data_IF_406132474515
#
_entry.id   IF_406132474515
#
_cell.length_a   1.000
_cell.length_b   1.000
_cell.length_c   1.000
_cell.angle_alpha   90.00
_cell.angle_beta   90.00
_cell.angle_gamma   90.00
#
_symmetry.space_group_name_H-M   'P 1'
#
loop_
_entity.id
_entity.type
_entity.pdbx_description
1 polymer ?
#
# COMPACT_ATOMS: atom_id res chain seq x y z
N UNK A 1 28.62 23.28 -7.44
CA UNK A 1 27.75 23.99 -7.18
C UNK A 1 26.24 23.40 -6.33
N UNK A 2 25.72 23.28 -5.72
CA UNK A 2 25.88 24.45 -4.30
C UNK A 2 25.69 23.86 -3.03
N UNK A 3 26.77 24.04 -2.17
CA UNK A 3 26.40 23.43 -0.88
C UNK A 3 25.80 24.18 0.22
N UNK A 4 24.57 24.96 -0.08
CA UNK A 4 24.15 26.30 1.15
C UNK A 4 22.93 25.26 1.09
N UNK A 5 22.17 24.32 0.42
CA UNK A 5 20.97 23.82 0.43
C UNK A 5 20.68 22.88 1.42
N UNK A 6 21.22 22.01 1.30
CA UNK A 6 21.70 21.12 2.54
C UNK A 6 21.86 21.23 3.91
N UNK A 7 22.30 22.14 3.92
CA UNK A 7 22.06 23.38 5.49
C UNK A 7 21.52 23.37 6.42
N UNK A 8 20.25 24.20 5.25
CA UNK A 8 19.11 24.62 5.84
C UNK A 8 18.25 23.67 6.64
N UNK A 9 18.02 22.36 5.65
CA UNK A 9 17.20 21.01 5.83
C UNK A 9 17.35 20.32 7.41
N UNK A 10 18.89 20.07 7.48
CA UNK A 10 19.59 19.33 8.60
C UNK A 10 19.23 20.69 9.98
N UNK A 11 19.42 21.94 9.92
CA UNK A 11 19.17 23.07 10.97
C UNK A 11 17.95 22.86 11.24
N UNK A 12 16.33 22.40 10.34
CA UNK A 12 15.26 22.52 10.64
C UNK A 12 14.79 21.60 11.50
N UNK A 13 16.05 20.02 11.30
CA UNK A 13 15.09 18.65 11.99
C UNK A 13 15.64 19.12 13.12
N UNK A 14 16.73 19.70 13.51
CA UNK A 14 17.67 20.02 14.86
C UNK A 14 16.90 20.70 15.73
N UNK A 15 15.80 21.76 15.36
CA UNK A 15 15.08 22.87 16.21
C UNK A 15 13.89 21.79 16.09
N UNK A 16 13.66 20.65 15.72
CA UNK A 16 12.49 19.80 15.85
C UNK A 16 12.78 18.77 16.77
N UNK A 17 14.11 18.22 17.18
CA UNK A 17 14.24 17.10 18.27
C UNK A 17 14.63 17.96 19.02
N UNK A 18 15.11 19.32 19.85
CA UNK A 18 15.46 19.95 21.06
C UNK A 18 13.84 20.42 21.54
N UNK A 19 12.71 20.25 20.51
CA UNK A 19 11.86 20.79 21.19
C UNK A 19 10.55 18.79 22.10
N UNK A 20 11.27 18.21 21.27
CA UNK A 20 10.77 16.83 21.67
C UNK A 20 11.30 15.95 22.58
N UNK A 21 12.56 16.37 23.03
CA UNK A 21 13.45 15.99 24.36
C UNK A 21 13.21 16.66 25.50
N UNK A 22 12.02 17.82 25.60
CA UNK A 22 11.84 18.12 27.20
C UNK A 22 10.73 17.19 27.58
N UNK A 23 9.81 16.24 27.01
CA UNK A 23 8.20 16.47 27.52
C UNK A 23 8.45 14.57 27.92
N UNK A 24 9.32 13.73 28.17
CA UNK A 24 8.63 12.58 28.76
C UNK A 24 9.97 12.38 29.66
N UNK A 25 9.64 11.93 30.83
CA UNK A 25 9.94 11.46 31.90
C UNK A 25 8.90 11.34 33.38
N UNK A 26 9.27 10.26 33.56
CA UNK A 26 8.23 9.60 34.67
C UNK A 26 7.09 9.09 34.25
N UNK A 27 6.47 7.83 33.60
CA UNK A 27 5.94 6.66 34.54
C UNK A 27 5.03 6.55 34.85
N UNK A 28 3.78 5.70 34.19
CA UNK A 28 3.18 4.92 34.87
C UNK A 28 2.15 4.06 33.71
N UNK A 29 2.70 2.91 33.26
CA UNK A 29 1.93 1.52 33.01
C UNK A 29 0.92 1.16 33.44
N UNK A 30 0.15 1.09 32.91
CA UNK A 30 -1.12 0.34 33.24
C UNK A 30 -2.70 0.87 34.02
N UNK A 31 -3.58 0.42 33.60
CA UNK A 31 -4.67 0.48 33.88
C UNK A 31 -5.43 2.21 33.00
N UNK A 32 -5.87 2.26 31.64
CA UNK A 32 -7.31 2.24 31.43
C UNK A 32 -7.80 2.00 30.20
N UNK A 33 -7.41 0.26 29.88
CA UNK A 33 -8.56 -0.03 28.88
C UNK A 33 -10.09 0.55 28.99
N UNK A 34 -10.92 1.66 28.75
CA UNK A 34 -12.67 1.00 28.45
C UNK A 34 -13.11 2.28 28.69
N UNK A 35 -12.60 3.83 28.95
CA UNK A 35 -13.61 4.79 29.01
C UNK A 35 -13.21 5.74 28.82
N UNK A 36 -14.26 6.81 28.30
CA UNK A 36 -14.27 8.35 27.84
C UNK A 36 -13.82 8.77 26.16
N UNK A 37 -14.86 8.11 25.61
CA UNK A 37 -15.45 9.18 24.80
C UNK A 37 -16.21 10.31 26.04
N UNK A 38 -15.80 11.11 26.18
CA UNK A 38 -16.70 12.34 26.54
C UNK A 38 -15.37 13.41 27.34
N UNK A 39 -15.50 14.61 26.35
CA UNK A 39 -15.56 15.53 27.37
C UNK A 39 -14.56 16.16 28.44
N UNK A 40 -13.76 16.91 28.56
CA UNK A 40 -13.93 18.21 28.35
C UNK A 40 -12.28 19.05 28.33
N UNK A 41 -12.24 20.23 27.49
CA UNK A 41 -12.05 21.39 27.58
C UNK A 41 -11.29 22.09 29.11
N UNK A 42 -9.63 22.08 29.25
CA UNK A 42 -9.30 23.30 29.36
C UNK A 42 -7.98 23.31 29.70
N UNK A 43 -6.88 24.45 29.47
CA UNK A 43 -5.80 25.20 30.04
C UNK A 43 -4.36 24.19 28.87
N UNK A 44 -3.63 24.97 28.30
CA UNK A 44 -2.44 25.33 28.16
C UNK A 44 -2.79 25.95 27.06
N UNK A 45 -2.12 27.44 27.22
CA UNK A 45 -2.61 28.87 26.21
C UNK A 45 -1.03 28.51 25.35
N UNK A 46 -1.49 28.57 24.22
CA UNK A 46 -0.05 28.73 23.00
C UNK A 46 -1.44 29.68 22.20
N UNK A 47 -0.82 31.06 21.98
CA UNK A 47 -1.40 31.84 21.30
C UNK A 47 -1.03 31.75 19.70
N UNK A 48 -1.55 31.21 19.06
CA UNK A 48 -1.70 31.09 17.62
C UNK A 48 -2.62 32.09 17.16
N UNK A 49 -2.21 32.83 16.31
CA UNK A 49 -3.46 33.77 15.68
C UNK A 49 -3.80 32.87 14.28
N UNK A 50 -5.49 32.39 14.63
CA UNK A 50 -5.89 31.81 13.71
C UNK A 50 -6.22 32.81 12.83
N UNK A 51 -5.54 32.46 11.29
CA UNK A 51 -6.26 33.30 10.46
C UNK A 51 -7.10 32.76 9.40
N UNK A 52 -8.28 33.26 8.88
CA UNK A 52 -9.26 33.11 8.23
C UNK A 52 -8.43 32.51 6.37
N UNK A 53 -8.97 31.47 6.25
CA UNK A 53 -7.73 30.71 4.88
C UNK A 53 -9.42 30.38 3.72
N UNK A 54 -9.53 31.25 2.90
CA UNK A 54 -10.42 30.98 1.65
C UNK A 54 -9.22 30.08 0.55
N UNK A 55 -9.84 29.43 -0.35
CA UNK A 55 -9.16 29.06 -1.28
C UNK A 55 -10.50 28.79 -2.62
N UNK A 56 -9.67 29.16 -3.70
CA UNK A 56 -10.66 29.15 -4.92
C UNK A 56 -10.62 27.51 -5.63
N UNK A 57 -11.55 26.79 -6.16
CA UNK A 57 -11.29 25.85 -6.90
C UNK A 57 -11.99 26.04 -8.42
N UNK A 58 -11.18 26.23 -9.33
CA UNK A 58 -11.66 26.12 -11.07
C UNK A 58 -11.99 24.72 -11.66
N UNK A 59 -13.42 24.03 -12.45
CA UNK A 59 -13.04 22.96 -12.76
C UNK A 59 -12.91 23.05 -14.70
N UNK A 60 -12.42 22.53 -15.31
CA UNK A 60 -11.83 22.74 -16.43
C UNK A 60 -13.25 23.05 -17.07
N UNK A 61 -13.62 23.93 -17.84
CA UNK A 61 -14.90 24.22 -18.80
C UNK A 61 -16.18 24.72 -17.81
N UNK A 62 -15.94 24.86 -16.92
CA UNK A 62 -16.85 25.90 -16.02
C UNK A 62 -15.82 27.27 -16.07
N UNK A 63 -16.71 28.35 -16.35
CA UNK A 63 -16.56 29.88 -16.08
C UNK A 63 -17.10 29.84 -15.05
N UNK A 64 -17.45 29.57 -14.09
CA UNK A 64 -17.75 29.61 -12.55
C UNK A 64 -17.26 28.95 -11.48
N UNK A 65 -16.33 30.00 -10.67
CA UNK A 65 -15.66 29.51 -9.09
C UNK A 65 -16.42 29.29 -8.20
N UNK A 66 -16.29 27.69 -7.47
CA UNK A 66 -16.35 27.70 -6.23
C UNK A 66 -15.66 28.07 -4.84
N UNK A 67 -16.05 29.33 -4.45
CA UNK A 67 -15.52 29.51 -3.15
C UNK A 67 -15.53 28.43 -1.71
N UNK A 68 -14.67 28.41 -1.58
CA UNK A 68 -14.83 27.54 -0.10
C UNK A 68 -14.41 28.61 0.83
N UNK A 69 -14.81 28.65 2.16
CA UNK A 69 -14.53 29.56 3.11
C UNK A 69 -14.64 28.93 4.45
N UNK A 70 -13.02 29.31 5.22
CA UNK A 70 -13.73 28.10 6.74
C UNK A 70 -13.27 29.70 7.26
N UNK A 71 -13.86 29.92 8.07
CA UNK A 71 -13.87 30.64 9.49
C UNK A 71 -13.25 29.96 10.55
N UNK A 72 -12.57 30.63 11.44
CA UNK A 72 -12.32 30.04 12.45
C UNK A 72 -12.28 31.46 13.88
N UNK A 73 -13.27 30.61 15.25
CA UNK A 73 -13.79 31.82 16.18
C UNK A 73 -13.49 31.24 17.36
N UNK A 74 -12.20 31.09 17.44
CA UNK A 74 -11.55 30.32 19.07
C UNK A 74 -11.58 29.15 18.29
N UNK A 75 -12.45 27.88 19.19
CA UNK A 75 -12.48 26.67 19.01
C UNK A 75 -13.17 26.51 17.86
N UNK A 76 -14.43 27.23 17.59
CA UNK A 76 -15.15 27.03 16.82
C UNK A 76 -14.46 26.93 14.77
N UNK A 77 -15.02 26.13 14.32
CA UNK A 77 -14.34 26.00 13.11
C UNK A 77 -15.91 26.28 12.10
N UNK A 78 -16.42 27.36 11.10
CA UNK A 78 -17.60 27.36 10.12
C UNK A 78 -16.77 26.86 9.06
N UNK A 79 -17.67 26.28 8.00
CA UNK A 79 -17.25 26.24 6.79
C UNK A 79 -18.55 26.83 6.04
N UNK A 80 -18.35 27.17 4.86
CA UNK A 80 -19.19 28.01 3.72
C UNK A 80 -18.93 27.67 2.67
N UNK A 81 -19.87 26.78 1.75
CA UNK A 81 -19.51 27.26 0.12
C UNK A 81 -20.30 28.10 -0.46
N UNK A 82 -20.06 29.09 -1.44
CA UNK A 82 -20.57 29.59 -2.23
C UNK A 82 -20.45 28.89 -3.41
N UNK A 83 -21.69 28.58 -3.83
CA UNK A 83 -22.16 27.92 -5.21
C UNK A 83 -22.41 28.48 -6.38
N UNK A 84 -22.19 29.07 -7.85
CA UNK A 84 -22.76 29.84 -8.75
C UNK A 84 -24.02 29.82 -8.58
N UNK A 85 -24.66 30.81 -8.87
CA UNK A 85 -26.42 30.81 -9.29
C UNK A 85 -26.72 29.66 -10.49
N UNK A 86 -26.03 29.80 -11.45
CA UNK A 86 -26.37 29.04 -12.87
C UNK A 86 -26.19 27.38 -12.03
N UNK A 87 -25.50 26.91 -11.18
CA UNK A 87 -25.51 25.72 -10.66
C UNK A 87 -26.85 25.18 -9.48
N UNK A 88 -28.05 25.54 -9.47
CA UNK A 88 -28.79 25.34 -9.24
C UNK A 88 -29.86 24.49 -9.89
N UNK A 89 -29.64 24.56 -10.83
CA UNK A 89 -30.29 23.51 -12.02
C UNK A 89 -29.25 22.27 -11.80
N UNK A 90 -29.52 21.39 -10.67
CA UNK A 90 -29.38 20.59 -10.22
C UNK A 90 -30.78 19.39 -10.03
N UNK A 91 -31.22 18.56 -10.77
CA UNK A 91 -31.83 17.28 -11.15
C UNK A 91 -31.45 16.76 -9.62
N UNK A 92 -31.89 16.92 -8.65
CA UNK A 92 -31.23 15.33 -7.31
C UNK A 92 -31.14 13.98 -8.45
N UNK A 93 -29.96 13.52 -8.76
CA UNK A 93 -30.00 12.36 -9.12
C UNK A 93 -31.12 11.17 -8.24
N UNK A 94 -32.31 10.71 -8.85
CA UNK A 94 -32.54 10.10 -8.00
C UNK A 94 -32.02 8.39 -7.61
N UNK A 95 -31.39 8.69 -6.61
CA UNK A 95 -30.83 7.51 -5.57
C UNK A 95 -32.01 6.08 -5.80
N UNK A 96 -31.74 5.09 -6.65
CA UNK A 96 -32.12 3.94 -6.82
C UNK A 96 -32.06 2.96 -6.13
N UNK A 97 -32.00 2.14 -4.52
CA UNK A 97 -32.06 1.32 -3.81
C UNK A 97 -31.77 0.18 -5.07
N UNK A 98 -31.05 -0.45 -5.25
CA UNK A 98 -30.31 -1.50 -6.14
C UNK A 98 -30.17 -2.77 -5.00
N UNK A 99 -30.95 -3.63 -4.92
CA UNK A 99 -30.68 -4.74 -4.33
C UNK A 99 -30.24 -5.63 -4.72
N UNK A 100 -29.47 -6.45 -4.70
CA UNK A 100 -28.20 -7.83 -4.91
C UNK A 100 -29.27 -8.47 -4.88
N UNK A 101 -30.61 -8.84 -5.55
CA UNK A 101 -31.41 -9.69 -5.37
C UNK A 101 -32.27 -9.94 -6.52
N UNK A 102 -33.18 -11.47 -7.28
CA UNK A 102 -34.21 -10.93 -8.45
C UNK A 102 -35.37 -10.71 -7.74
N UNK A 103 -35.19 -9.19 -7.80
CA UNK A 103 -36.67 -8.56 -7.89
C UNK A 103 -38.53 -9.39 -8.53
N UNK A 104 -38.95 -9.93 -7.69
CA UNK A 104 -39.94 -10.97 -8.17
C UNK A 104 -41.21 -10.13 -8.47
N UNK A 105 -40.89 -8.63 -8.94
CA UNK A 105 -42.23 -7.87 -10.08
C UNK A 105 -42.01 -7.82 -11.29
N UNK A 106 -41.60 -8.18 -12.15
CA UNK A 106 -41.87 -8.37 -13.60
C UNK A 106 -41.60 -9.61 -14.27
N UNK A 107 -42.69 -10.05 -14.75
CA UNK A 107 -42.83 -11.00 -15.22
C UNK A 107 -41.84 -10.98 -16.96
N UNK A 108 -41.21 -10.21 -16.98
CA UNK A 108 -40.21 -10.49 -18.16
C UNK A 108 -39.31 -11.78 -18.07
N UNK A 109 -39.25 -12.31 -18.95
CA UNK A 109 -38.82 -13.81 -18.93
C UNK A 109 -37.22 -13.04 -18.71
N UNK A 110 -36.38 -14.48 -18.31
CA UNK A 110 -35.27 -14.87 -17.60
C UNK A 110 -34.13 -14.42 -18.88
N UNK A 111 -34.94 -13.90 -20.20
CA UNK A 111 -34.07 -13.20 -21.36
C UNK A 111 -33.73 -11.52 -21.31
N UNK A 112 -34.40 -10.59 -20.34
CA UNK A 112 -34.09 -9.55 -20.67
C UNK A 112 -32.19 -9.49 -19.90
N UNK A 113 -31.62 -9.18 -20.69
CA UNK A 113 -30.29 -9.22 -20.42
C UNK A 113 -29.27 -8.02 -20.15
N UNK A 114 -29.45 -8.30 -18.54
CA UNK A 114 -28.16 -7.77 -17.61
C UNK A 114 -27.45 -8.42 -16.93
N UNK A 115 -27.79 -10.13 -17.08
CA UNK A 115 -27.19 -10.90 -16.09
C UNK A 115 -25.73 -12.02 -16.96
N UNK A 116 -24.80 -12.43 -16.35
CA UNK A 116 -23.67 -12.92 -16.70
C UNK A 116 -24.42 -14.51 -16.90
N UNK A 117 -24.35 -14.75 -18.27
CA UNK A 117 -24.75 -15.92 -18.93
C UNK A 117 -23.50 -16.81 -19.06
N UNK A 118 -22.69 -16.99 -18.62
CA UNK A 118 -21.30 -17.29 -18.88
C UNK A 118 -20.41 -17.31 -20.44
N UNK A 119 -20.24 -18.13 -21.12
CA UNK A 119 -19.20 -17.71 -21.84
C UNK A 119 -19.96 -16.75 -23.33
N UNK A 120 -20.90 -16.75 -23.32
CA UNK A 120 -21.64 -16.00 -24.31
C UNK A 120 -22.21 -14.38 -23.95
N UNK A 121 -22.00 -14.42 -22.16
CA UNK A 121 -21.56 -13.42 -22.04
C UNK A 121 -20.28 -12.57 -22.34
N UNK A 122 -19.27 -13.41 -22.65
CA UNK A 122 -17.21 -12.80 -22.83
C UNK A 122 -17.41 -12.53 -24.32
N UNK A 123 -17.71 -10.93 -24.92
CA UNK A 123 -18.05 -10.46 -26.26
C UNK A 123 -16.37 -10.08 -26.36
N UNK A 124 -15.44 -9.95 -25.30
CA UNK A 124 -13.84 -9.25 -25.55
C UNK A 124 -13.33 -10.17 -25.23
N UNK A 125 -11.84 -9.73 -25.75
CA UNK A 125 -10.45 -10.76 -25.06
C UNK A 125 -10.33 -10.04 -23.91
N UNK A 126 -10.25 -8.97 -23.98
CA UNK A 126 -10.01 -8.32 -22.78
C UNK A 126 -10.88 -8.88 -21.66
N UNK A 127 -12.34 -8.75 -21.69
CA UNK A 127 -12.34 -9.53 -20.74
C UNK A 127 -12.02 -10.99 -19.96
N UNK A 128 -11.51 -11.93 -21.63
CA UNK A 128 -11.71 -13.15 -21.41
C UNK A 128 -10.32 -13.09 -20.40
N UNK A 129 -9.16 -12.63 -20.76
CA UNK A 129 -8.02 -12.15 -19.98
C UNK A 129 -8.26 -11.80 -18.34
N UNK A 130 -9.19 -10.78 -18.30
CA UNK A 130 -9.27 -10.67 -16.80
C UNK A 130 -10.08 -11.85 -16.05
N UNK A 131 -11.05 -12.46 -16.47
CA UNK A 131 -11.70 -13.61 -16.20
C UNK A 131 -10.43 -14.76 -15.70
N UNK A 132 -9.45 -15.12 -16.91
CA UNK A 132 -9.13 -16.67 -17.23
C UNK A 132 -7.58 -16.19 -17.03
N UNK A 133 -7.17 -15.07 -17.69
CA UNK A 133 -5.94 -14.91 -17.80
C UNK A 133 -5.16 -15.17 -19.27
N UNK A 134 -6.29 -15.67 -19.74
CA UNK A 134 -5.56 -16.44 -21.38
C UNK A 134 -6.62 -15.73 -22.99
N UNK A 135 -6.18 -15.85 -23.94
CA UNK A 135 -7.02 -15.40 -25.47
C UNK A 135 -7.72 -16.48 -25.99
N UNK A 136 -8.61 -16.14 -26.51
CA UNK A 136 -9.61 -16.77 -27.01
C UNK A 136 -9.49 -18.29 -28.02
N UNK A 137 -7.84 -17.78 -28.54
CA UNK A 137 -7.29 -18.97 -29.55
C UNK A 137 -7.02 -19.76 -28.21
N UNK A 138 -6.29 -19.55 -26.60
CA UNK A 138 -6.27 -20.63 -26.14
C UNK A 138 -7.19 -21.29 -25.72
N UNK A 139 -8.37 -20.55 -25.14
CA UNK A 139 -9.70 -21.14 -25.03
C UNK A 139 -10.35 -21.94 -25.79
N UNK A 140 -10.18 -21.88 -27.25
CA UNK A 140 -10.87 -22.85 -28.25
C UNK A 140 -9.70 -23.67 -28.67
N UNK A 141 -8.64 -24.03 -28.62
CA UNK A 141 -7.38 -24.90 -28.14
C UNK A 141 -7.64 -25.69 -27.02
N UNK A 142 -8.01 -25.15 -25.97
CA UNK A 142 -8.42 -26.32 -24.47
C UNK A 142 -9.67 -26.81 -24.63
N UNK A 143 -11.06 -26.02 -25.63
CA UNK A 143 -11.76 -26.87 -25.63
C UNK A 143 -11.97 -27.59 -26.68
N UNK A 144 -11.11 -27.54 -27.58
CA UNK A 144 -11.20 -29.02 -28.41
C UNK A 144 -10.51 -30.04 -27.78
N UNK A 145 -9.52 -30.08 -27.04
CA UNK A 145 -9.03 -31.13 -25.74
C UNK A 145 -10.28 -31.76 -25.23
N UNK A 146 -11.29 -31.01 -24.42
CA UNK A 146 -12.73 -31.41 -24.51
C UNK A 146 -13.55 -32.22 -25.20
N UNK A 147 -13.50 -33.68 -24.76
CA UNK A 147 -13.90 -34.89 -24.99
C UNK A 147 -15.44 -34.60 -25.30
N UNK A 148 -16.02 -35.55 -26.28
CA UNK A 148 -17.10 -35.21 -26.68
C UNK A 148 -18.33 -35.75 -25.86
N UNK A 149 -17.65 -36.62 -24.78
CA UNK A 149 -18.68 -37.89 -24.07
C UNK A 149 -18.59 -36.97 -22.65
N UNK A 150 -18.26 -35.62 -22.27
CA UNK A 150 -18.81 -35.52 -21.03
C UNK A 150 -20.49 -35.48 -20.91
N UNK A 151 -20.67 -36.85 -19.95
CA UNK A 151 -22.59 -37.48 -19.71
C UNK A 151 -23.47 -36.37 -19.84
N UNK A 152 -24.46 -36.44 -20.72
CA UNK A 152 -25.42 -35.91 -21.36
C UNK A 152 -26.60 -35.60 -19.66
N UNK A 153 -25.85 -35.87 -18.57
CA UNK A 153 -26.39 -36.15 -17.49
C UNK A 153 -26.04 -34.21 -16.60
N UNK A 154 -25.14 -33.48 -17.57
CA UNK A 154 -24.65 -32.11 -17.45
C UNK A 154 -25.33 -31.11 -17.84
N UNK A 155 -26.15 -29.88 -17.27
CA UNK A 155 -27.06 -28.80 -17.21
C UNK A 155 -25.82 -27.72 -18.49
N UNK A 156 -24.71 -27.79 -18.78
CA UNK A 156 -24.05 -26.89 -18.79
C UNK A 156 -23.14 -27.12 -20.07
N UNK A 157 -23.41 -26.20 -21.04
CA UNK A 157 -22.64 -26.45 -22.17
C UNK A 157 -20.83 -26.48 -21.91
N UNK A 158 -20.27 -26.68 -22.88
CA UNK A 158 -18.70 -27.35 -22.94
C UNK A 158 -17.71 -26.30 -22.52
N UNK A 159 -18.36 -24.96 -23.34
CA UNK A 159 -17.73 -23.78 -22.97
C UNK A 159 -17.57 -22.81 -21.15
N UNK A 160 -18.90 -23.46 -21.22
CA UNK A 160 -19.60 -22.98 -19.91
C UNK A 160 -18.87 -24.00 -18.66
N UNK A 161 -18.55 -25.00 -19.10
CA UNK A 161 -17.87 -25.70 -18.16
C UNK A 161 -16.26 -25.63 -17.92
N UNK A 162 -15.82 -25.40 -19.05
CA UNK A 162 -14.37 -24.83 -19.54
C UNK A 162 -14.24 -23.47 -18.86
N UNK A 163 -15.08 -22.89 -18.83
CA UNK A 163 -15.19 -21.59 -17.96
C UNK A 163 -15.18 -21.62 -16.70
N UNK A 164 -16.00 -22.38 -16.34
CA UNK A 164 -15.95 -22.74 -14.34
C UNK A 164 -14.75 -23.23 -14.22
N UNK A 165 -14.04 -23.97 -15.03
CA UNK A 165 -13.06 -25.16 -14.52
C UNK A 165 -11.50 -23.82 -14.64
N UNK A 166 -11.52 -23.20 -15.49
CA UNK A 166 -10.51 -21.80 -15.53
C UNK A 166 -11.00 -20.86 -14.38
N UNK A 167 -12.01 -20.67 -14.38
CA UNK A 167 -12.36 -19.57 -12.61
C UNK A 167 -11.55 -19.84 -11.91
N UNK A 168 -11.81 -21.50 -11.46
CA UNK A 168 -11.87 -21.95 -10.70
C UNK A 168 -10.08 -22.18 -10.32
N UNK A 169 -9.91 -22.36 -11.25
CA UNK A 169 -8.01 -22.96 -11.73
C UNK A 169 -7.70 -21.42 -10.79
N UNK A 170 -8.09 -20.40 -11.91
CA UNK A 170 -6.80 -19.17 -11.71
C UNK A 170 -7.37 -18.99 -9.62
N UNK A 171 -8.09 -18.86 -9.16
CA UNK A 171 -8.89 -18.63 -8.27
C UNK A 171 -8.21 -19.80 -6.36
N UNK A 172 -7.87 -20.81 -7.49
CA UNK A 172 -7.42 -22.03 -6.51
C UNK A 172 -5.64 -21.53 -6.57
N UNK A 173 -5.10 -21.47 -7.74
CA UNK A 173 -3.49 -21.30 -7.95
C UNK A 173 -2.96 -19.80 -6.96
N UNK A 174 -3.61 -19.40 -7.22
CA UNK A 174 -3.50 -18.10 -6.53
C UNK A 174 -3.50 -18.11 -4.76
N UNK A 175 -4.64 -18.77 -4.47
CA UNK A 175 -4.58 -19.28 -3.00
C UNK A 175 -3.88 -19.88 -2.50
N UNK A 176 -3.41 -21.24 -3.41
CA UNK A 176 -2.33 -22.38 -2.79
C UNK A 176 -1.04 -21.30 -2.64
N UNK A 177 -0.62 -21.10 -3.76
CA UNK A 177 0.67 -20.12 -3.80
C UNK A 177 0.86 -19.09 -2.66
N UNK A 178 -0.20 -17.98 -2.45
CA UNK A 178 -0.35 -17.15 -1.51
C UNK A 178 -0.07 -18.33 0.06
N UNK A 179 -1.22 -19.11 0.41
CA UNK A 179 -1.04 -19.80 1.11
C UNK A 179 0.17 -20.73 1.27
N UNK A 180 1.22 -20.72 0.53
CA UNK A 180 2.79 -21.57 0.77
C UNK A 180 3.52 -20.45 1.35
N UNK A 181 3.37 -19.17 0.39
CA UNK A 181 4.32 -18.42 0.62
C UNK A 181 3.61 -17.86 2.07
N UNK A 182 2.22 -17.58 2.89
CA UNK A 182 2.47 -17.12 3.86
C UNK A 182 2.61 -18.10 5.36
N UNK A 183 1.95 -18.76 5.35
CA UNK A 183 1.79 -19.69 5.79
C UNK A 183 2.27 -21.36 6.47
N UNK A 184 3.80 -21.57 5.13
CA UNK A 184 4.59 -22.39 4.93
C UNK A 184 5.97 -21.67 4.85
N UNK A 185 6.57 -20.54 3.64
CA UNK A 185 7.54 -20.10 3.37
C UNK A 185 8.02 -19.19 4.41
N UNK A 186 7.10 -18.64 4.69
CA UNK A 186 7.43 -17.18 5.34
C UNK A 186 7.56 -17.50 7.27
N UNK A 187 7.26 -18.55 7.28
CA UNK A 187 7.12 -19.41 8.74
C UNK A 187 8.25 -19.86 9.11
N UNK A 188 8.56 -20.81 8.26
CA UNK A 188 9.72 -21.93 8.11
C UNK A 188 11.15 -21.31 7.69
N UNK A 189 11.23 -20.32 7.06
CA UNK A 189 12.19 -19.83 6.89
C UNK A 189 12.84 -18.37 7.95
N UNK A 190 11.86 -17.78 8.58
CA UNK A 190 12.06 -16.75 9.43
C UNK A 190 13.46 -17.01 10.56
N UNK A 191 13.39 -18.22 10.64
CA UNK A 191 14.36 -18.52 11.87
C UNK A 191 16.10 -18.60 10.80
N UNK A 192 15.89 -18.34 9.23
CA UNK A 192 17.23 -18.44 8.80
C UNK A 192 17.60 -17.00 8.77
N UNK A 193 16.42 -15.78 8.88
CA UNK A 193 17.66 -14.52 9.33
C UNK A 193 17.60 -14.40 10.68
N UNK A 194 18.60 -14.03 10.92
CA UNK A 194 19.48 -13.90 12.61
C UNK A 194 20.72 -12.75 12.52
N UNK A 195 21.03 -12.20 13.70
CA UNK A 195 22.29 -11.59 13.26
C UNK A 195 23.42 -12.13 13.98
N UNK A 196 24.20 -12.88 12.99
CA UNK A 196 25.47 -13.51 13.64
C UNK A 196 26.55 -13.13 14.89
N UNK A 197 27.23 -13.40 15.90
CA UNK A 197 28.16 -12.39 16.23
C UNK A 197 28.95 -12.29 15.79
N UNK A 198 29.69 -11.23 15.89
CA UNK A 198 30.68 -10.95 15.10
C UNK A 198 31.82 -11.60 14.62
N UNK A 199 32.62 -11.81 15.67
CA UNK A 199 33.94 -13.47 15.48
C UNK A 199 32.94 -14.59 14.15
N UNK A 200 31.83 -15.40 14.14
CA UNK A 200 31.15 -15.68 12.90
C UNK A 200 31.27 -15.14 11.90
N UNK A 201 30.68 -13.78 11.53
CA UNK A 201 31.27 -12.72 10.47
C UNK A 201 32.80 -13.05 10.09
N UNK A 202 33.60 -12.60 11.21
CA UNK A 202 35.13 -11.84 10.73
C UNK A 202 35.32 -13.39 10.11
N UNK A 203 35.20 -14.85 10.71
CA UNK A 203 36.04 -15.72 10.24
C UNK A 203 35.39 -16.53 8.96
N UNK A 204 34.08 -16.07 8.51
CA UNK A 204 33.78 -16.44 7.08
C UNK A 204 34.02 -15.04 6.14
N UNK A 205 35.19 -13.75 6.56
CA UNK A 205 34.71 -13.17 6.03
C UNK A 205 36.04 -13.01 4.90
N UNK A 206 35.78 -12.61 3.41
CA UNK A 206 37.34 -12.32 2.19
C UNK A 206 38.48 -12.02 2.78
N UNK A 207 39.32 -12.69 3.17
CA UNK A 207 41.03 -12.46 3.32
C UNK A 207 41.04 -10.77 2.88
N UNK A 208 41.27 -10.54 1.38
CA UNK A 208 41.17 -9.13 0.59
C UNK A 208 39.96 -8.23 1.17
N UNK A 209 38.70 -8.48 1.45
CA UNK A 209 37.84 -7.08 1.98
C UNK A 209 38.22 -6.66 3.48
N UNK A 210 39.05 -8.00 4.08
CA UNK A 210 39.23 -7.49 5.66
C UNK A 210 40.27 -6.62 5.48
N UNK A 211 41.19 -6.40 4.47
CA UNK A 211 42.61 -5.49 3.90
C UNK A 211 42.08 -4.28 4.16
N UNK A 212 40.79 -3.97 3.59
CA UNK A 212 39.87 -2.34 3.55
C UNK A 212 38.94 -2.23 4.28
N UNK A 213 37.96 -3.05 5.08
CA UNK A 213 37.24 -3.17 5.85
C UNK A 213 37.42 -3.66 7.06
N UNK A 214 38.48 -3.78 7.83
CA UNK A 214 38.54 -4.58 8.80
C UNK A 214 37.52 -5.13 9.50
N UNK A 215 36.71 -4.06 10.22
CA UNK A 215 35.86 -4.26 11.09
C UNK A 215 34.23 -4.01 10.19
N UNK A 216 34.28 -4.72 9.08
CA UNK A 216 33.00 -4.74 8.38
C UNK A 216 31.97 -5.79 8.86
N UNK A 217 30.26 -5.16 9.36
CA UNK A 217 29.65 -6.04 10.12
C UNK A 217 28.52 -6.51 8.85
N UNK A 218 28.54 -5.87 8.30
CA UNK A 218 27.35 -5.97 7.34
C UNK A 218 27.29 -4.75 6.18
N UNK A 219 26.72 -5.13 4.61
CA UNK A 219 26.18 -3.89 3.90
C UNK A 219 25.07 -4.08 3.85
N UNK A 220 24.21 -3.03 4.44
CA UNK A 220 23.04 -2.50 3.58
C UNK A 220 22.69 -1.49 2.34
N UNK A 221 21.53 -2.67 2.11
CA UNK A 221 20.65 -1.70 1.03
C UNK A 221 19.13 -1.29 1.06
N UNK A 222 18.46 -0.34 0.82
CA UNK A 222 17.19 -0.02 0.80
C UNK A 222 16.92 -0.71 -0.37
N UNK A 223 15.86 -2.01 -0.68
CA UNK A 223 15.78 -2.49 -1.58
C UNK A 223 14.30 -1.87 -1.92
N UNK A 224 13.76 -1.79 -3.42
CA UNK A 224 12.72 -1.53 -3.98
C UNK A 224 12.12 -2.43 -5.00
N UNK A 225 10.64 -2.99 -3.92
CA UNK A 225 9.92 -3.75 -4.74
C UNK A 225 8.42 -3.16 -5.32
N UNK A 226 8.85 -2.86 -6.96
CA UNK A 226 7.47 -3.02 -7.27
C UNK A 226 6.18 -3.28 -7.54
N UNK A 227 5.15 -2.57 -7.14
CA UNK A 227 4.19 -2.66 -6.90
C UNK A 227 2.77 -2.59 -7.85
N UNK A 228 1.84 -3.13 -7.75
CA UNK A 228 0.50 -2.39 -8.35
C UNK A 228 -0.23 -1.10 -8.05
N UNK A 229 -0.80 -0.24 -8.37
CA UNK A 229 -1.50 1.26 -8.50
C UNK A 229 -2.51 0.86 -7.06
N UNK A 230 -1.79 0.74 -5.67
CA UNK A 230 -2.97 1.21 -4.60
C UNK A 230 -3.96 1.60 -5.03
N UNK A 231 -5.22 1.35 -4.28
CA UNK A 231 -6.70 1.58 -4.78
C UNK A 231 -6.80 3.30 -4.45
N UNK A 232 -6.32 3.78 -3.08
CA UNK A 232 -6.52 5.28 -2.30
C UNK A 232 -5.55 6.15 -2.80
N UNK A 233 -6.16 6.97 -2.92
CA UNK A 233 -4.84 8.09 -3.22
C UNK A 233 -3.86 8.46 -1.89
N UNK A 234 -4.05 7.98 -0.39
CA UNK A 234 -3.32 8.53 0.38
C UNK A 234 -2.27 7.49 0.11
N UNK A 235 -2.38 6.19 -0.01
CA UNK A 235 -1.55 5.41 -0.27
C UNK A 235 -0.80 5.32 -1.57
N UNK A 236 -1.34 5.32 -2.89
CA UNK A 236 -0.69 6.45 -3.78
C UNK A 236 0.54 7.04 -3.84
N UNK A 237 0.45 8.28 -2.83
CA UNK A 237 1.03 9.51 -1.91
C UNK A 237 2.78 8.93 -1.87
N UNK A 238 2.16 7.61 -0.20
CA UNK A 238 2.88 6.90 0.02
C UNK A 238 3.94 5.84 -0.43
N UNK A 239 3.37 5.09 -1.41
CA UNK A 239 4.30 4.06 -2.18
C UNK A 239 4.63 4.95 -3.72
N UNK A 240 4.48 6.00 -3.74
CA UNK A 240 5.04 6.39 -5.06
C UNK A 240 6.28 6.85 -4.80
N UNK A 241 7.37 5.84 -5.40
CA UNK A 241 9.28 6.11 -5.60
C UNK A 241 9.18 6.83 -6.67
N UNK A 242 9.56 8.20 -6.56
CA UNK A 242 10.52 9.11 -7.58
C UNK A 242 11.16 8.96 -8.10
N UNK A 243 12.23 8.20 -7.68
CA UNK A 243 13.45 6.94 -8.10
C UNK A 243 13.24 6.45 -9.29
N UNK A 244 12.02 5.60 -8.85
CA UNK A 244 11.40 4.57 -10.22
C UNK A 244 10.62 4.75 -11.00
N UNK A 245 10.14 6.06 -10.95
CA UNK A 245 8.79 6.35 -11.49
C UNK A 245 7.57 5.49 -11.36
N UNK A 246 7.32 4.58 -10.66
CA UNK A 246 6.20 3.73 -10.11
C UNK A 246 6.09 3.65 -8.43
N UNK A 247 5.07 2.86 -8.49
CA UNK A 247 4.79 2.59 -6.64
C UNK A 247 5.89 1.21 -6.97
N UNK A 248 6.04 1.63 -5.39
CA UNK A 248 7.41 0.31 -5.02
C UNK A 248 6.53 0.47 -3.09
N UNK A 249 6.97 -0.75 -2.55
CA UNK A 249 7.24 -1.08 -1.14
C UNK A 249 8.92 -1.33 -0.89
N UNK A 250 9.45 -0.44 0.12
CA UNK A 250 10.77 -0.19 0.73
C UNK A 250 11.23 -1.23 1.72
N UNK A 251 12.08 -1.86 1.75
CA UNK A 251 12.68 -2.43 3.08
C UNK A 251 14.07 -2.44 3.13
N UNK A 252 14.68 -2.18 4.07
CA UNK A 252 16.36 -2.26 4.23
C UNK A 252 16.30 -3.89 4.73
N UNK A 253 17.22 -3.96 3.86
CA UNK A 253 18.04 -5.04 4.14
C UNK A 253 19.39 -5.33 4.45
N UNK A 254 19.92 -5.81 5.96
CA UNK A 254 21.40 -5.81 5.80
C UNK A 254 21.60 -7.56 5.32
N UNK A 255 22.99 -7.48 4.89
CA UNK A 255 23.49 -8.52 4.17
C UNK A 255 25.17 -8.94 4.72
N UNK A 256 25.49 -9.68 5.45
CA UNK A 256 26.53 -10.17 6.08
C UNK A 256 27.80 -10.23 4.70
N UNK A 257 29.14 -9.91 5.07
CA UNK A 257 30.08 -9.64 3.75
C UNK A 257 30.25 -11.14 3.25
N UNK A 258 29.93 -12.33 3.67
CA UNK A 258 29.78 -13.84 2.92
C UNK A 258 28.58 -13.89 2.49
N UNK A 259 27.86 -12.93 2.14
CA UNK A 259 26.46 -13.07 1.47
C UNK A 259 24.71 -13.59 1.84
N UNK A 260 25.23 -13.54 3.53
CA UNK A 260 24.26 -13.86 4.13
C UNK A 260 23.52 -12.86 4.38
N UNK A 261 21.69 -13.12 4.47
CA UNK A 261 20.95 -12.01 4.65
C UNK A 261 20.52 -11.81 6.30
N UNK A 262 21.20 -10.89 7.27
CA UNK A 262 20.85 -11.33 8.56
C UNK A 262 19.74 -10.31 8.95
N UNK A 263 19.27 -9.13 8.07
CA UNK A 263 18.63 -8.18 8.90
C UNK A 263 17.50 -8.02 7.88
N UNK A 264 16.39 -8.19 8.09
CA UNK A 264 14.90 -7.72 7.28
C UNK A 264 14.25 -6.48 8.14
N UNK A 265 13.91 -5.24 7.88
CA UNK A 265 12.95 -4.39 8.38
C UNK A 265 11.71 -4.70 7.83
N UNK A 266 10.62 -4.17 8.89
CA UNK A 266 9.18 -4.10 8.26
C UNK A 266 9.00 -3.44 6.74
N UNK A 267 8.16 -3.20 6.39
CA UNK A 267 8.10 -2.67 5.20
C UNK A 267 7.52 -1.67 5.15
N UNK A 268 8.16 -0.87 4.45
CA UNK A 268 7.71 1.10 3.93
C UNK A 268 7.30 0.81 3.03
N UNK A 269 6.43 2.87 2.41
CA UNK A 269 6.13 3.02 1.34
C UNK A 269 7.52 3.54 0.43
N UNK A 270 7.26 3.53 -0.80
CA UNK A 270 8.26 3.86 -1.80
C UNK A 270 8.85 5.28 -1.58
N UNK A 271 7.96 6.20 -1.26
CA UNK A 271 8.48 7.53 -0.61
C UNK A 271 8.96 7.57 0.37
N UNK A 272 9.55 6.60 1.36
CA UNK A 272 10.21 6.67 2.54
C UNK A 272 11.65 6.83 2.23
N UNK A 273 12.05 7.91 2.72
CA UNK A 273 13.56 8.36 3.05
C UNK A 273 14.57 7.17 3.11
N UNK A 274 15.41 6.16 2.87
CA UNK A 274 16.68 5.73 3.71
C UNK A 274 16.86 5.67 4.52
N UNK A 275 17.58 6.94 5.25
CA UNK A 275 17.55 7.39 6.45
C UNK A 275 16.76 7.61 7.34
N UNK A 276 15.49 7.74 7.09
CA UNK A 276 14.51 7.57 8.00
C UNK A 276 14.00 6.27 8.47
N UNK A 277 14.25 5.08 7.52
CA UNK A 277 13.73 4.15 7.20
C UNK A 277 14.54 2.91 8.21
N UNK A 278 16.15 3.36 8.04
CA UNK A 278 17.53 2.65 9.01
C UNK A 278 17.20 3.47 10.62
N UNK A 279 16.39 4.33 10.59
CA UNK A 279 16.70 4.94 12.30
C UNK A 279 15.08 3.88 12.84
N UNK A 280 13.83 4.06 11.93
CA UNK A 280 12.78 3.78 12.60
C UNK A 280 12.82 1.93 12.86
N UNK A 281 13.53 1.35 11.80
CA UNK A 281 13.71 -0.26 11.73
C UNK A 281 14.15 -1.20 13.04
N UNK A 282 14.53 -0.41 13.50
CA UNK A 282 15.76 -0.91 14.83
C UNK A 282 16.88 -1.71 14.37
N UNK A 283 17.59 -1.93 13.26
CA UNK A 283 18.69 -2.09 12.85
C UNK A 283 19.69 -1.59 13.47
N UNK A 284 19.69 -0.05 14.38
CA UNK A 284 20.76 0.53 14.94
C UNK A 284 21.37 -0.31 15.89
N UNK A 285 20.11 -0.82 16.83
CA UNK A 285 20.09 -1.58 18.18
C UNK A 285 21.09 -2.90 18.02
N UNK A 286 21.22 -3.08 16.69
CA UNK A 286 21.91 -4.55 16.14
C UNK A 286 23.52 -4.43 16.30
N UNK A 287 24.14 -3.18 16.20
CA UNK A 287 25.45 -2.56 15.53
C UNK A 287 26.09 -2.59 17.35
N UNK A 288 27.16 -3.04 17.03
CA UNK A 288 28.36 -3.22 18.51
C UNK A 288 29.62 -1.45 17.84
N UNK A 289 29.92 -0.90 19.28
CA UNK A 289 30.72 -0.12 18.99
C UNK A 289 32.05 -0.64 17.94
N UNK A 290 32.81 0.47 17.33
CA UNK A 290 33.48 -0.37 16.42
C UNK A 290 32.77 -0.90 14.93
N UNK A 291 31.73 -1.22 14.99
CA UNK A 291 31.48 -2.10 13.81
C UNK A 291 31.13 -0.92 12.51
N UNK A 292 31.73 -1.80 11.39
CA UNK A 292 31.79 -0.69 9.94
C UNK A 292 30.58 -1.41 9.10
N UNK A 293 29.59 -0.49 8.70
CA UNK A 293 28.47 -1.00 8.12
C UNK A 293 28.68 -0.42 6.34
N UNK A 294 28.42 -0.83 5.41
CA UNK A 294 28.67 -0.50 4.24
C UNK A 294 27.16 -0.11 3.74
N UNK A 295 27.39 1.04 2.72
CA UNK A 295 25.81 0.94 2.15
C UNK A 295 25.78 1.91 1.17
N UNK A 296 25.07 1.80 -0.07
CA UNK A 296 24.88 2.62 -1.37
C UNK A 296 24.47 3.78 -0.82
#
# INVERSE_FOLDING_TARGET
NQPRKKNARYERSKKLQALESNTLSSTVTTIIFKSLIELNDSVCGYNKTMNNKSTLVAFDGIENYFVFNCEYEGNIAATQVTIPKNFMKFDKPKTEDKSCGVESSNNNSCLSCNTFHGFQSIESEQSLKDIKGITFKIFDFLLSLIPNNINSQTILSKENYLLIFLMKLKTTVSRVFLECLKNILSKKCKNLIFWPCKDTIWIHYLLHSKKKYPNCRCIIDCFEIKVEQPKTVKQRVYMYSHYKGCYTVKVLVAITPNGMVSFLSKAYGGRSNDSFNTNDCGFLDKLEIGDEVLAD
#
